data_IF_230087117423
#
_entry.id   IF_230087117423
#
_cell.length_a   1.000
_cell.length_b   1.000
_cell.length_c   1.000
_cell.angle_alpha   90.00
_cell.angle_beta   90.00
_cell.angle_gamma   90.00
#
_symmetry.space_group_name_H-M   'P 1'
#
loop_
_entity.id
_entity.type
_entity.pdbx_description
1 polymer ?
#
# COMPACT_ATOMS: atom_id res chain seq x y z
N UNK A 1 5.59 -8.30 -9.81
CA UNK A 1 4.59 -6.85 -9.08
C UNK A 1 3.57 -7.09 -8.22
N UNK A 2 2.54 -7.64 -8.01
CA UNK A 2 1.89 -7.82 -6.81
C UNK A 2 2.51 -8.27 -5.50
N UNK A 3 3.23 -8.95 -5.67
CA UNK A 3 4.65 -9.24 -4.89
C UNK A 3 5.26 -8.44 -3.84
N UNK A 4 5.45 -7.43 -5.08
CA UNK A 4 6.31 -6.26 -4.76
C UNK A 4 4.78 -5.19 -3.82
N UNK A 5 3.67 -4.79 -4.42
CA UNK A 5 2.65 -4.12 -3.76
C UNK A 5 2.31 -4.86 -2.78
N UNK A 6 2.31 -6.35 -1.77
CA UNK A 6 2.27 -6.59 -0.78
C UNK A 6 2.76 -6.31 -0.17
N UNK A 7 4.47 -6.19 -0.39
CA UNK A 7 5.63 -5.93 0.89
C UNK A 7 5.71 -4.87 0.99
N UNK A 8 5.14 -3.50 0.17
CA UNK A 8 4.74 -2.17 0.47
C UNK A 8 3.84 -2.23 1.17
N UNK A 9 2.36 -2.93 0.95
CA UNK A 9 1.16 -2.61 1.64
C UNK A 9 1.74 -3.79 3.38
N UNK A 10 2.59 -3.87 3.55
CA UNK A 10 2.85 -4.65 4.93
C UNK A 10 3.49 -3.71 5.43
N UNK A 11 4.96 -2.75 4.78
CA UNK A 11 5.15 -1.63 5.37
C UNK A 11 4.22 -0.42 5.62
N UNK A 12 3.23 0.13 4.93
CA UNK A 12 2.24 1.10 5.06
C UNK A 12 1.57 0.45 6.32
N UNK A 13 1.14 -1.21 6.49
CA UNK A 13 0.54 -1.29 7.76
C UNK A 13 0.90 -0.93 9.34
N UNK A 14 2.64 -1.32 9.05
CA UNK A 14 3.35 -1.19 10.01
C UNK A 14 3.40 0.33 10.16
N UNK A 15 4.00 1.47 9.27
CA UNK A 15 3.88 2.82 9.65
C UNK A 15 2.52 3.03 10.18
N UNK A 16 1.31 2.66 9.73
CA UNK A 16 0.30 3.02 10.25
C UNK A 16 -0.41 3.26 11.55
N UNK A 17 0.55 1.82 12.47
CA UNK A 17 0.75 1.38 13.51
C UNK A 17 1.09 2.14 14.80
N UNK A 18 2.65 2.79 13.62
CA UNK A 18 3.76 3.45 14.61
C UNK A 18 3.10 4.76 14.44
N UNK A 19 2.39 5.27 13.62
CA UNK A 19 2.34 6.74 13.46
C UNK A 19 1.19 7.30 14.71
N UNK A 20 0.20 6.58 15.33
CA UNK A 20 -0.78 6.50 15.98
C UNK A 20 -0.14 6.73 17.72
N UNK A 21 1.16 6.00 17.47
CA UNK A 21 2.17 5.24 18.85
C UNK A 21 2.46 6.88 19.68
N UNK A 22 1.49 7.06 21.16
CA UNK A 22 1.78 8.70 21.46
C UNK A 22 3.12 8.87 21.64
N UNK A 23 4.28 8.09 22.18
CA UNK A 23 5.82 8.68 21.92
C UNK A 23 6.13 8.92 20.80
N UNK A 24 5.53 8.31 19.83
CA UNK A 24 5.92 9.13 18.48
C UNK A 24 5.30 10.29 18.00
N UNK A 25 4.30 10.26 18.48
CA UNK A 25 3.21 11.60 18.18
C UNK A 25 4.03 13.21 18.83
N UNK A 26 4.77 12.03 19.92
CA UNK A 26 5.44 13.26 21.13
C UNK A 26 6.19 13.84 20.08
N UNK A 27 6.95 13.02 19.56
CA UNK A 27 8.27 13.26 19.13
C UNK A 27 7.68 13.67 17.62
N UNK A 28 7.61 15.14 17.35
CA UNK A 28 7.83 16.03 16.29
C UNK A 28 8.36 15.49 14.66
N UNK A 29 9.75 15.34 14.99
CA UNK A 29 10.26 14.99 13.48
C UNK A 29 10.24 13.79 13.00
N UNK A 30 9.73 12.65 14.31
CA UNK A 30 9.51 11.15 14.05
C UNK A 30 8.12 11.19 13.33
N UNK A 31 7.49 11.78 13.47
CA UNK A 31 5.49 12.38 13.87
C UNK A 31 5.68 12.64 11.77
N UNK A 32 6.80 13.47 11.42
CA UNK A 32 6.67 14.16 10.02
C UNK A 32 7.44 13.34 9.13
N UNK A 33 8.18 12.52 9.60
CA UNK A 33 8.73 11.38 8.87
C UNK A 33 7.84 10.90 8.42
N UNK A 34 7.53 9.94 9.44
CA UNK A 34 6.22 8.72 9.27
C UNK A 34 5.34 9.28 8.24
N UNK A 35 4.85 10.33 8.63
CA UNK A 35 3.47 10.97 8.23
C UNK A 35 3.72 11.05 6.19
N UNK A 36 5.40 11.39 6.22
CA UNK A 36 5.79 11.28 4.85
C UNK A 36 5.50 10.22 4.61
N UNK A 37 6.12 9.28 4.82
CA UNK A 37 6.61 7.63 4.37
C UNK A 37 4.94 7.43 4.04
N UNK A 38 4.36 7.51 5.25
CA UNK A 38 2.86 7.22 5.10
C UNK A 38 1.89 7.45 3.75
N UNK A 39 1.69 8.85 3.05
CA UNK A 39 1.58 9.34 2.06
C UNK A 39 1.79 8.77 0.87
N UNK A 40 3.44 8.66 1.02
CA UNK A 40 4.05 8.10 0.00
C UNK A 40 3.83 6.52 -0.63
N UNK A 41 3.54 6.04 0.37
CA UNK A 41 3.41 4.40 0.31
C UNK A 41 1.81 4.34 0.12
N UNK A 42 0.78 4.73 0.40
CA UNK A 42 -0.17 4.99 0.15
C UNK A 42 -0.63 5.44 -1.20
N UNK A 43 0.40 6.09 -1.99
CA UNK A 43 0.02 6.56 -3.17
C UNK A 43 0.56 5.24 -4.25
N UNK A 44 1.41 4.82 -3.36
CA UNK A 44 1.93 3.24 -4.87
C UNK A 44 0.72 2.17 -4.32
N UNK A 45 -0.19 2.46 -3.27
CA UNK A 45 -0.77 1.29 -2.91
C UNK A 45 -2.01 1.88 -3.89
N UNK A 46 -2.34 2.62 -3.77
CA UNK A 46 -3.85 3.28 -4.67
C UNK A 46 -3.73 2.91 -6.16
N UNK A 47 -2.71 2.79 -6.42
CA UNK A 47 -2.02 2.41 -7.54
C UNK A 47 -1.81 1.22 -7.90
N UNK A 48 -1.22 0.48 -6.96
CA UNK A 48 -1.23 -0.87 -7.14
C UNK A 48 -2.70 -1.82 -7.27
N UNK A 49 -3.88 -1.36 -6.35
CA UNK A 49 -4.92 -1.74 -5.97
C UNK A 49 -5.43 -1.46 -7.59
N UNK A 50 -5.53 -0.85 -8.81
CA UNK A 50 -5.88 -0.47 -10.07
C UNK A 50 -4.97 -1.12 -10.42
N UNK A 51 -4.15 -1.83 -10.23
CA UNK A 51 -2.63 -2.42 -11.17
C UNK A 51 -3.59 -4.05 -10.98
N UNK A 52 -3.68 -4.29 -9.70
CA UNK A 52 -4.66 -5.83 -9.55
C UNK A 52 -6.14 -5.85 -10.05
N UNK A 53 -6.56 -5.46 -9.91
CA UNK A 53 -8.06 -5.18 -10.56
C UNK A 53 -7.80 -5.30 -11.91
N UNK A 54 -7.47 -4.53 -12.82
CA UNK A 54 -6.81 -4.43 -14.23
C UNK A 54 -6.21 -6.25 -14.50
N UNK A 55 -5.43 -6.33 -13.94
CA UNK A 55 -4.50 -7.83 -13.85
C UNK A 55 -5.72 -8.77 -13.87
N UNK A 56 -6.86 -9.13 -12.58
CA UNK A 56 -7.70 -10.04 -12.41
C UNK A 56 -8.53 -9.71 -13.56
N UNK A 57 -9.24 -8.57 -13.91
CA UNK A 57 -10.09 -8.43 -15.12
C UNK A 57 -9.37 -9.21 -16.62
N UNK A 58 -8.47 -8.89 -16.74
CA UNK A 58 -7.80 -9.86 -17.78
C UNK A 58 -7.52 -11.12 -18.31
N UNK A 59 -7.24 -11.42 -16.67
CA UNK A 59 -7.38 -13.24 -16.30
C UNK A 59 -8.45 -13.23 -16.50
N UNK A 60 -9.90 -13.16 -15.53
CA UNK A 60 -11.41 -13.09 -15.90
C UNK A 60 -11.55 -13.26 -17.26
N UNK A 61 -11.68 -12.60 -18.45
CA UNK A 61 -11.81 -12.74 -19.53
C UNK A 61 -11.01 -13.33 -20.59
N UNK A 62 -10.21 -13.83 -20.30
CA UNK A 62 -9.13 -14.64 -20.59
C UNK A 62 -9.33 -16.15 -20.41
N UNK A 63 -9.90 -16.49 -19.38
CA UNK A 63 -10.66 -17.81 -18.92
C UNK A 63 -11.92 -17.54 -19.58
N UNK A 64 -13.00 -17.02 -19.60
CA UNK A 64 -14.40 -17.45 -20.08
C UNK A 64 -14.09 -17.01 -21.36
N UNK A 65 -12.97 -16.86 -22.17
CA UNK A 65 -12.60 -16.86 -23.98
C UNK A 65 -12.01 -18.34 -24.18
N UNK A 66 -11.35 -19.01 -23.32
CA UNK A 66 -10.38 -20.22 -23.14
C UNK A 66 -11.83 -21.27 -22.53
N UNK A 67 -13.09 -21.39 -22.43
CA UNK A 67 -14.27 -21.83 -22.57
C UNK A 67 -14.60 -21.86 -23.77
#
# INVERSE_FOLDING_TARGET
>A
MLEKIQIIKQRFDEINDLIIQPDIIADQKRYIKLNKEYKELKTILDKGEIYKNLYNNIKEAEEIIAD
#
